data_IF_754366394397
#
_entry.id   IF_754366394397
#
_cell.length_a   1.000
_cell.length_b   1.000
_cell.length_c   1.000
_cell.angle_alpha   90.00
_cell.angle_beta   90.00
_cell.angle_gamma   90.00
#
_symmetry.space_group_name_H-M   'P 1'
#
loop_
_entity.id
_entity.type
_entity.pdbx_description
1 polymer ?
#
# COMPACT_ATOMS: atom_id res chain seq x y z
N UNK A 1 15.50 -4.60 -2.59
CA UNK A 1 14.51 -3.07 -2.15
C UNK A 1 14.18 -3.23 -0.91
N UNK A 2 13.25 -3.60 -0.60
CA UNK A 2 12.92 -3.84 0.66
C UNK A 2 14.06 -4.08 1.92
N UNK A 3 14.93 -4.95 1.70
CA UNK A 3 15.63 -5.11 3.01
C UNK A 3 16.84 -3.63 2.67
N UNK A 4 16.94 -2.89 1.65
CA UNK A 4 17.78 -1.75 1.68
C UNK A 4 17.23 -0.34 2.37
N UNK A 5 15.34 -0.45 2.48
CA UNK A 5 14.90 0.88 2.71
C UNK A 5 13.61 0.44 4.06
N UNK A 6 14.09 -0.68 5.00
CA UNK A 6 13.05 -1.40 5.93
C UNK A 6 12.81 -0.42 7.30
N UNK A 7 13.90 0.40 7.34
CA UNK A 7 14.03 1.20 8.47
C UNK A 7 13.22 1.98 8.44
N UNK A 8 12.45 1.97 9.87
CA UNK A 8 11.10 2.64 10.47
C UNK A 8 9.83 2.53 9.76
N UNK A 9 9.75 0.94 9.52
CA UNK A 9 8.40 0.48 8.31
C UNK A 9 7.99 -0.34 9.65
N UNK A 10 6.78 -0.73 10.10
CA UNK A 10 6.41 -1.84 10.52
C UNK A 10 5.48 -2.85 9.03
N UNK A 11 5.86 -3.98 9.49
CA UNK A 11 5.35 -4.58 8.37
C UNK A 11 4.58 -5.93 8.68
N UNK A 12 3.52 -6.20 8.01
CA UNK A 12 2.55 -7.40 8.53
C UNK A 12 2.13 -8.22 7.15
N UNK A 13 2.00 -9.15 7.15
CA UNK A 13 2.40 -10.72 5.84
C UNK A 13 0.72 -10.62 5.03
N UNK A 14 -0.25 -9.67 5.57
CA UNK A 14 -1.05 -9.25 4.55
C UNK A 14 -2.44 -10.43 4.32
N UNK A 15 -3.63 -10.21 3.86
CA UNK A 15 -4.56 -11.09 3.83
C UNK A 15 -4.38 -12.44 3.22
N UNK A 16 -5.44 -13.63 3.03
CA UNK A 16 -4.92 -14.51 1.91
C UNK A 16 -4.55 -14.44 0.50
N UNK A 17 -4.35 -13.23 -0.17
CA UNK A 17 -3.05 -12.86 -0.85
C UNK A 17 -1.79 -12.82 -0.58
N UNK A 18 -1.87 -12.57 0.50
CA UNK A 18 -0.19 -12.32 1.17
C UNK A 18 0.49 -13.59 0.89
N UNK A 19 2.06 -13.92 0.92
CA UNK A 19 2.32 -14.79 0.83
C UNK A 19 2.86 -16.06 1.63
N UNK A 20 2.69 -15.41 2.83
CA UNK A 20 2.60 -16.58 4.00
C UNK A 20 0.90 -17.02 3.98
N UNK A 21 -0.15 -16.62 4.25
CA UNK A 21 -1.49 -17.16 4.16
C UNK A 21 -1.61 -18.28 3.14
N UNK A 22 -1.00 -17.59 2.01
CA UNK A 22 -1.38 -18.44 0.11
C UNK A 22 -0.68 -19.92 0.18
N UNK A 23 0.69 -20.00 1.28
CA UNK A 23 1.36 -21.28 1.28
C UNK A 23 0.50 -21.66 2.14
N UNK A 24 0.05 -21.38 3.05
CA UNK A 24 -0.26 -22.17 4.19
C UNK A 24 -1.39 -22.99 3.60
N UNK A 25 -2.58 -22.13 2.87
CA UNK A 25 -3.83 -22.70 2.14
C UNK A 25 -3.50 -23.56 1.08
N UNK A 26 -2.29 -23.95 0.31
CA UNK A 26 -1.64 -24.45 -0.82
C UNK A 26 -0.91 -25.95 0.08
N UNK A 27 -1.01 -25.60 1.37
CA UNK A 27 -0.03 -26.63 2.29
C UNK A 27 1.35 -26.97 2.30
N UNK A 28 1.82 -25.52 1.47
CA UNK A 28 3.22 -25.27 1.50
C UNK A 28 3.79 -24.81 2.93
N UNK A 29 3.72 -25.93 4.00
CA UNK A 29 4.16 -25.07 5.30
C UNK A 29 5.55 -24.54 5.44
N UNK A 30 6.04 -25.37 5.00
CA UNK A 30 7.79 -25.48 4.99
C UNK A 30 8.20 -23.89 4.28
N UNK A 31 7.72 -23.36 3.05
CA UNK A 31 7.94 -21.96 2.31
C UNK A 31 7.07 -21.06 3.01
N UNK A 32 6.12 -21.00 4.05
CA UNK A 32 5.72 -20.32 4.50
C UNK A 32 6.20 -19.76 5.87
N UNK A 33 6.95 -20.87 6.43
CA UNK A 33 7.68 -20.50 7.82
C UNK A 33 9.23 -19.77 6.96
N UNK A 34 9.73 -19.99 5.83
CA UNK A 34 10.37 -19.74 4.92
C UNK A 34 10.30 -18.09 4.76
N UNK A 35 9.47 -18.00 3.96
CA UNK A 35 8.92 -16.31 4.26
C UNK A 35 8.63 -15.79 5.47
N UNK A 36 8.43 -16.16 7.08
CA UNK A 36 8.31 -15.32 7.87
C UNK A 36 9.61 -15.47 8.63
N UNK A 37 10.54 -16.32 8.37
CA UNK A 37 12.10 -16.07 8.62
C UNK A 37 12.64 -15.18 8.04
N UNK A 38 12.85 -14.91 6.85
CA UNK A 38 12.83 -13.62 5.90
C UNK A 38 12.46 -12.18 6.65
N UNK A 39 11.50 -11.86 6.76
CA UNK A 39 10.87 -11.37 7.05
C UNK A 39 10.89 -10.82 8.32
N UNK A 40 10.99 -11.76 9.64
CA UNK A 40 11.37 -11.55 10.97
C UNK A 40 13.00 -11.42 10.85
N UNK A 41 14.04 -11.59 10.13
CA UNK A 41 15.28 -11.00 10.30
C UNK A 41 15.49 -9.93 9.40
N UNK A 42 14.48 -9.32 8.12
CA UNK A 42 14.82 -7.92 7.64
C UNK A 42 13.97 -6.34 9.11
N UNK A 43 13.21 -6.85 9.73
CA UNK A 43 12.00 -6.16 10.23
C UNK A 43 12.67 -6.40 11.49
N UNK A 44 12.75 -7.33 12.11
CA UNK A 44 12.70 -7.86 13.93
C UNK A 44 11.29 -8.14 14.57
N UNK A 45 11.50 -7.18 15.27
CA UNK A 45 10.44 -6.90 15.97
C UNK A 45 9.02 -6.05 15.43
N UNK A 46 9.32 -5.47 14.28
CA UNK A 46 8.80 -4.83 13.36
C UNK A 46 8.10 -5.73 12.27
N UNK A 47 8.11 -6.99 12.77
CA UNK A 47 7.36 -7.79 11.78
C UNK A 47 5.55 -8.30 12.57
N UNK A 48 4.73 -8.48 11.99
CA UNK A 48 3.76 -9.23 12.32
C UNK A 48 3.20 -10.02 11.48
N UNK A 49 2.22 -10.91 11.96
CA UNK A 49 1.45 -11.90 11.18
C UNK A 49 -0.12 -11.35 11.29
N UNK A 50 -1.10 -11.77 10.40
CA UNK A 50 -2.11 -10.56 9.96
C UNK A 50 -3.03 -12.08 10.24
N UNK A 51 -4.18 -12.36 11.21
CA UNK A 51 -5.22 -13.32 10.78
C UNK A 51 -6.33 -11.94 10.90
N UNK A 52 -7.13 -12.62 9.86
CA UNK A 52 -8.42 -12.22 9.40
C UNK A 52 -9.74 -13.35 9.41
N UNK A 53 -11.06 -12.63 9.63
CA UNK A 53 -12.33 -13.43 9.59
C UNK A 53 -13.45 -13.17 9.03
N UNK A 54 -13.57 -13.23 7.88
CA UNK A 54 -14.93 -13.21 7.26
C UNK A 54 -16.10 -13.98 6.80
N UNK A 55 -17.11 -13.97 7.17
CA UNK A 55 -17.88 -14.66 7.67
C UNK A 55 -19.23 -14.35 6.82
N UNK A 56 -19.25 -14.43 5.30
CA UNK A 56 -20.25 -13.73 4.55
C UNK A 56 -21.63 -13.85 4.99
N UNK A 57 -22.88 -13.33 5.21
CA UNK A 57 -24.09 -13.17 5.42
C UNK A 57 -25.27 -13.11 4.73
N UNK A 58 -24.03 -12.94 3.19
CA UNK A 58 -25.01 -12.81 1.92
C UNK A 58 -25.11 -13.64 1.45
N UNK A 59 -26.81 -14.29 0.94
CA UNK A 59 -27.30 -15.61 0.39
C UNK A 59 -26.79 -15.42 -0.96
N UNK A 60 -26.36 -16.78 -1.35
CA UNK A 60 -25.97 -16.83 -2.69
C UNK A 60 -24.58 -16.01 -3.36
N UNK A 61 -23.66 -15.61 -2.66
CA UNK A 61 -22.54 -15.46 -2.77
C UNK A 61 -21.91 -16.19 -3.29
N UNK A 62 -21.31 -16.28 -4.70
CA UNK A 62 -20.32 -17.28 -5.42
C UNK A 62 -18.85 -17.69 -4.69
N UNK A 63 -18.79 -16.59 -3.95
CA UNK A 63 -16.83 -16.79 -2.80
C UNK A 63 -17.15 -16.72 -1.41
N UNK A 64 -17.01 -17.60 -0.60
CA UNK A 64 -16.65 -17.22 0.82
C UNK A 64 -15.40 -17.28 1.17
N UNK A 65 -14.70 -16.76 1.47
CA UNK A 65 -13.27 -16.78 2.17
C UNK A 65 -13.05 -17.33 3.26
N UNK A 66 -13.90 -17.55 4.56
CA UNK A 66 -14.25 -18.08 5.44
C UNK A 66 -13.57 -19.30 5.68
N UNK A 67 -13.22 -20.36 5.15
CA UNK A 67 -12.72 -21.29 5.07
C UNK A 67 -11.54 -21.56 4.98
N UNK A 68 -11.28 -20.83 4.03
CA UNK A 68 -9.20 -20.41 3.58
C UNK A 68 -9.08 -20.09 4.56
N UNK A 69 -9.51 -18.53 5.40
CA UNK A 69 -8.86 -18.11 6.59
C UNK A 69 -9.15 -18.76 7.64
N UNK A 70 -9.87 -19.67 8.04
CA UNK A 70 -9.14 -20.58 9.11
C UNK A 70 -8.18 -21.71 8.99
N UNK A 71 -8.37 -21.97 7.34
CA UNK A 71 -7.04 -22.73 7.70
C UNK A 71 -6.38 -21.90 7.41
N UNK A 72 -5.80 -21.03 6.85
CA UNK A 72 -4.60 -19.81 6.87
C UNK A 72 -4.67 -19.33 8.81
N UNK A 73 -5.48 -19.10 9.36
CA UNK A 73 -4.94 -18.78 10.88
C UNK A 73 -4.46 -19.77 11.70
N UNK A 74 -5.20 -21.25 11.70
CA UNK A 74 -4.57 -22.10 12.73
C UNK A 74 -3.10 -22.36 11.63
N UNK A 75 -3.11 -22.30 10.47
CA UNK A 75 -1.60 -22.12 10.15
C UNK A 75 -0.76 -20.85 11.01
N UNK A 76 -0.70 -19.78 10.82
CA UNK A 76 -0.46 -18.72 11.20
C UNK A 76 -0.01 -18.72 12.74
N UNK A 77 -1.40 -18.94 13.33
CA UNK A 77 -0.90 -19.48 14.90
C UNK A 77 0.10 -20.16 15.47
N UNK A 78 0.04 -21.41 14.52
CA UNK A 78 0.92 -22.54 14.59
C UNK A 78 2.48 -21.95 14.69
N UNK A 79 2.68 -21.52 13.25
CA UNK A 79 4.14 -20.52 12.84
C UNK A 79 4.72 -19.35 13.49
N UNK A 80 2.97 -18.69 14.31
CA UNK A 80 3.62 -17.47 15.57
C UNK A 80 4.41 -17.97 16.66
N UNK A 81 3.61 -19.48 16.64
CA UNK A 81 4.48 -20.21 17.89
C UNK A 81 5.50 -20.95 18.01
N UNK A 82 6.30 -21.34 16.27
CA UNK A 82 7.31 -21.71 16.11
C UNK A 82 8.00 -20.55 16.13
N UNK A 83 8.01 -19.55 15.35
CA UNK A 83 8.91 -18.48 15.17
C UNK A 83 9.19 -17.45 16.25
N UNK A 84 8.05 -17.29 17.19
CA UNK A 84 7.87 -16.16 18.05
C UNK A 84 7.73 -14.58 17.28
N UNK A 85 7.06 -14.78 16.08
CA UNK A 85 6.24 -13.93 15.35
C UNK A 85 5.04 -13.77 16.13
N UNK A 86 4.63 -12.23 16.36
CA UNK A 86 3.00 -11.62 17.01
C UNK A 86 2.01 -11.48 16.03
N UNK A 87 1.19 -12.42 16.39
CA UNK A 87 0.10 -12.06 15.60
C UNK A 87 -0.90 -10.70 16.10
N UNK A 88 -1.46 -9.94 15.29
CA UNK A 88 -2.73 -9.07 15.00
C UNK A 88 -3.85 -9.34 14.26
N UNK A 89 -4.95 -9.38 14.48
CA UNK A 89 -6.16 -9.11 14.24
C UNK A 89 -6.11 -8.06 13.27
N UNK A 90 -6.51 -8.07 11.84
CA UNK A 90 -7.36 -7.20 11.07
C UNK A 90 -8.49 -7.57 10.12
N UNK A 91 -9.01 -6.90 10.05
CA UNK A 91 -10.54 -6.78 9.35
C UNK A 91 -10.02 -6.51 7.51
N UNK A 92 -9.14 -6.10 6.80
CA UNK A 92 -8.86 -6.01 5.61
C UNK A 92 -10.21 -4.43 5.30
N UNK A 93 -9.87 -3.86 5.74
CA UNK A 93 -11.56 -2.73 5.53
C UNK A 93 -11.16 -1.85 4.58
N UNK A 94 -12.25 -2.05 3.53
CA UNK A 94 -13.06 -1.23 2.54
C UNK A 94 -14.52 -0.28 2.35
N UNK A 95 -14.51 -0.46 3.69
CA UNK A 95 -15.89 0.73 3.67
C UNK A 95 -15.85 0.46 5.33
N UNK A 96 -16.66 1.84 5.73
CA UNK A 96 -16.85 2.42 6.94
C UNK A 96 -18.02 1.42 7.51
N UNK A 97 -19.31 1.41 6.81
CA UNK A 97 -20.40 0.98 7.46
C UNK A 97 -20.86 -0.51 7.12
N UNK A 98 -21.19 -1.03 7.96
CA UNK A 98 -21.80 -2.75 7.28
C UNK A 98 -22.87 -2.17 6.66
N UNK A 99 -23.82 -1.92 6.63
CA UNK A 99 -24.66 -1.21 5.35
C UNK A 99 -24.17 -0.82 4.28
N UNK A 100 -23.11 -0.24 3.84
CA UNK A 100 -22.12 -0.06 3.09
C UNK A 100 -21.79 -1.08 1.67
N UNK A 101 -21.92 -2.25 2.31
CA UNK A 101 -21.24 -3.47 1.77
C UNK A 101 -22.10 -3.28 0.38
N UNK A 102 -23.21 -3.38 0.21
CA UNK A 102 -23.83 -3.18 -1.04
C UNK A 102 -23.32 -1.90 -2.06
N UNK A 103 -23.86 -0.83 -1.90
CA UNK A 103 -22.74 0.28 -2.45
C UNK A 103 -21.30 -0.12 -2.71
N UNK A 104 -20.58 -1.22 -2.03
CA UNK A 104 -19.34 -0.91 -2.19
C UNK A 104 -19.05 -2.25 -3.54
N UNK A 105 -20.02 -2.92 -3.54
CA UNK A 105 -20.09 -3.99 -4.51
C UNK A 105 -20.69 -3.29 -5.85
N UNK A 106 -21.35 -2.64 -5.90
CA UNK A 106 -21.74 -1.64 -6.61
C UNK A 106 -20.09 -0.55 -7.48
N UNK A 107 -19.13 0.14 -6.66
CA UNK A 107 -18.10 0.39 -7.35
C UNK A 107 -17.33 -0.15 -7.36
N UNK A 108 -17.05 -1.77 -7.47
CA UNK A 108 -15.93 -2.78 -7.87
C UNK A 108 -16.57 -3.28 -8.95
N UNK A 109 -18.02 -2.83 -9.11
CA UNK A 109 -18.44 -3.57 -10.88
C UNK A 109 -18.57 -2.44 -11.77
N UNK A 110 -18.08 -0.93 -11.26
CA UNK A 110 -18.03 0.23 -12.06
C UNK A 110 -16.63 0.28 -12.31
N UNK A 111 -15.37 -0.28 -11.04
CA UNK A 111 -13.94 -0.10 -11.40
C UNK A 111 -13.68 -1.01 -12.43
N UNK A 112 -13.99 -2.36 -12.30
CA UNK A 112 -13.62 -4.04 -12.93
C UNK A 112 -14.34 -3.73 -14.33
N UNK A 113 -15.60 -2.85 -14.70
CA UNK A 113 -16.36 -3.05 -15.89
C UNK A 113 -17.54 -3.83 -16.29
N UNK A 114 -17.76 -4.59 -15.36
CA UNK A 114 -18.98 -6.00 -14.97
C UNK A 114 -20.22 -5.25 -14.67
N UNK A 115 -21.16 -5.70 -14.80
CA UNK A 115 -22.53 -5.52 -14.28
C UNK A 115 -22.90 -5.85 -13.01
N UNK A 116 -24.00 -5.83 -12.13
CA UNK A 116 -23.98 -6.22 -10.53
C UNK A 116 -24.39 -7.54 -10.79
N UNK A 117 -25.03 -8.05 -11.93
CA UNK A 117 -25.89 -9.69 -11.88
C UNK A 117 -24.91 -10.36 -12.98
N UNK A 118 -23.69 -9.62 -13.50
CA UNK A 118 -22.70 -10.47 -14.39
C UNK A 118 -22.13 -11.41 -13.39
N UNK A 119 -21.66 -12.86 -14.22
CA UNK A 119 -20.74 -13.94 -13.29
C UNK A 119 -19.75 -14.30 -14.43
N UNK A 120 -18.42 -14.67 -14.17
CA UNK A 120 -18.16 -14.47 -12.78
C UNK A 120 -17.65 -12.58 -12.97
N UNK A 121 -17.28 -12.62 -11.40
CA UNK A 121 -16.72 -11.26 -11.06
C UNK A 121 -16.39 -11.45 -9.89
N UNK A 122 -15.33 -10.33 -9.22
CA UNK A 122 -15.14 -9.78 -7.96
C UNK A 122 -15.83 -9.70 -7.28
N UNK A 123 -15.99 -10.60 -5.99
CA UNK A 123 -17.01 -10.15 -4.78
C UNK A 123 -16.09 -10.40 -3.37
N UNK A 124 -16.62 -9.39 -2.34
CA UNK A 124 -16.33 -9.40 -1.25
C UNK A 124 -17.52 -9.73 -0.21
N UNK A 125 -17.16 -10.13 0.78
CA UNK A 125 -17.77 -11.25 2.03
C UNK A 125 -18.97 -10.15 2.37
N UNK A 126 -19.01 -8.80 2.13
CA UNK A 126 -19.21 -7.46 3.12
C UNK A 126 -19.48 -7.90 4.48
N UNK A 127 -18.24 -8.01 4.69
CA UNK A 127 -17.46 -8.40 6.08
C UNK A 127 -16.39 -7.25 6.24
N UNK A 128 -15.71 -6.67 5.66
CA UNK A 128 -14.92 -5.94 5.02
C UNK A 128 -15.21 -4.10 5.70
N UNK A 129 -16.06 -4.06 6.73
CA UNK A 129 -16.36 -2.97 7.40
C UNK A 129 -15.68 -2.37 8.59
N UNK A 130 -15.61 -1.64 8.81
CA UNK A 130 -14.79 -0.56 10.27
C UNK A 130 -15.57 -1.37 11.26
N UNK A 131 -15.17 -2.56 11.80
CA UNK A 131 -15.56 -3.41 13.02
C UNK A 131 -15.08 -2.74 14.25
N UNK A 132 -16.37 -2.70 15.73
CA UNK A 132 -15.91 -2.10 16.65
C UNK A 132 -15.00 -3.39 17.21
N UNK A 133 -14.52 -2.93 18.37
CA UNK A 133 -13.37 -3.80 18.89
C UNK A 133 -14.48 -4.87 19.47
N UNK A 134 -15.10 -4.85 20.15
CA UNK A 134 -16.17 -5.78 20.62
C UNK A 134 -16.40 -6.88 19.73
N UNK A 135 -16.39 -6.28 18.26
CA UNK A 135 -16.76 -6.86 17.38
C UNK A 135 -15.93 -7.88 17.25
N UNK A 136 -14.53 -7.00 16.64
CA UNK A 136 -13.14 -7.84 16.74
C UNK A 136 -12.76 -9.15 17.76
N UNK A 137 -13.12 -8.80 19.07
CA UNK A 137 -12.79 -9.91 20.00
C UNK A 137 -13.95 -10.47 19.62
N UNK A 138 -15.05 -10.86 19.63
CA UNK A 138 -15.84 -11.89 18.98
C UNK A 138 -15.67 -12.46 18.09
N UNK A 139 -14.54 -12.63 16.85
CA UNK A 139 -13.90 -13.18 15.78
C UNK A 139 -12.68 -13.73 16.58
N UNK A 140 -12.31 -13.35 17.77
CA UNK A 140 -10.67 -14.44 18.51
C UNK A 140 -10.99 -14.41 20.24
N UNK A 141 -12.05 -15.53 19.94
CA UNK A 141 -12.46 -15.17 21.70
C UNK A 141 -11.03 -15.64 22.33
N UNK A 142 -10.41 -16.65 22.07
CA UNK A 142 -9.34 -17.43 22.15
C UNK A 142 -7.89 -16.77 22.09
N UNK A 143 -8.04 -15.61 21.80
CA UNK A 143 -6.80 -15.35 21.23
C UNK A 143 -6.85 -13.46 21.31
N UNK A 144 -6.57 -13.17 22.61
CA UNK A 144 -7.17 -12.08 22.80
C UNK A 144 -5.76 -11.00 22.91
N UNK A 145 -4.76 -11.70 22.63
CA UNK A 145 -3.59 -11.20 22.57
C UNK A 145 -3.23 -10.32 21.00
N UNK A 146 -4.14 -10.79 20.08
CA UNK A 146 -4.26 -10.39 18.94
C UNK A 146 -4.80 -8.75 18.32
N UNK A 147 -5.56 -8.71 19.91
CA UNK A 147 -5.76 -7.37 19.73
C UNK A 147 -5.07 -6.43 20.93
N UNK A 148 -4.43 -6.92 21.25
CA UNK A 148 -3.28 -6.33 22.46
C UNK A 148 -2.47 -6.14 21.68
N UNK A 149 -1.43 -6.54 20.56
CA UNK A 149 -0.70 -6.39 19.88
C UNK A 149 -0.91 -5.32 18.63
N UNK A 150 -2.35 -5.25 18.23
CA UNK A 150 -2.83 -3.91 17.44
C UNK A 150 -2.53 -2.49 18.09
N UNK A 151 -2.63 -2.54 19.63
CA UNK A 151 -2.14 -1.23 20.21
C UNK A 151 -0.57 -0.91 20.56
N UNK A 152 0.39 -1.66 20.55
CA UNK A 152 1.26 -1.79 20.15
C UNK A 152 2.27 -1.55 19.41
N UNK A 153 1.70 -2.08 17.98
CA UNK A 153 1.62 -0.90 16.78
C UNK A 153 1.44 -0.12 17.15
N UNK A 154 0.75 0.61 17.22
CA UNK A 154 -0.56 1.67 17.60
C UNK A 154 1.26 2.54 18.13
N UNK A 155 1.69 2.14 19.47
CA UNK A 155 2.50 2.99 20.40
C UNK A 155 3.80 2.61 19.59
N UNK A 156 4.06 2.23 18.73
CA UNK A 156 5.47 2.32 17.72
C UNK A 156 5.33 3.37 17.29
N UNK A 157 4.33 3.78 16.96
CA UNK A 157 3.96 4.99 15.56
C UNK A 157 4.33 6.65 16.07
N UNK A 158 5.45 7.17 15.66
CA UNK A 158 5.62 8.32 16.48
C UNK A 158 4.91 9.60 15.37
N UNK A 159 4.38 10.98 16.11
CA UNK A 159 3.91 11.72 15.17
C UNK A 159 5.28 12.12 14.27
N UNK A 160 4.60 12.72 12.92
CA UNK A 160 5.06 12.87 11.84
C UNK A 160 4.40 13.71 10.51
N UNK A 161 4.93 14.31 9.85
CA UNK A 161 4.63 15.02 8.70
C UNK A 161 4.79 14.49 7.43
N UNK A 162 3.77 13.99 6.45
CA UNK A 162 4.11 13.42 5.47
C UNK A 162 4.36 14.70 4.28
N UNK A 163 3.68 15.53 4.30
CA UNK A 163 3.59 16.86 3.55
C UNK A 163 4.94 17.54 3.64
N UNK A 164 5.04 17.50 2.34
CA UNK A 164 6.74 18.00 1.82
C UNK A 164 6.73 18.88 0.76
N UNK A 165 7.37 19.86 0.83
CA UNK A 165 7.47 21.21 -0.73
C UNK A 165 7.48 20.11 -1.42
N UNK A 166 6.91 20.78 -2.90
CA UNK A 166 6.93 19.69 -3.87
C UNK A 166 8.03 19.60 -4.69
N UNK A 167 9.08 18.50 -4.60
CA UNK A 167 9.75 18.06 -5.25
C UNK A 167 9.68 17.44 -7.07
N UNK A 168 10.10 18.75 -7.74
CA UNK A 168 9.84 18.42 -9.13
C UNK A 168 11.10 17.65 -9.86
N UNK A 169 11.21 16.72 -10.30
CA UNK A 169 11.93 15.80 -10.91
C UNK A 169 13.54 16.60 -11.31
N UNK A 170 14.81 16.78 -11.13
CA UNK A 170 15.64 17.41 -11.35
C UNK A 170 16.17 16.35 -12.76
N UNK A 171 16.11 16.85 -13.87
CA UNK A 171 16.51 16.58 -14.73
C UNK A 171 18.12 17.03 -14.73
N UNK A 172 18.65 15.88 -15.72
CA UNK A 172 19.89 16.15 -16.27
C UNK A 172 20.23 16.67 -17.16
N UNK A 173 20.41 17.64 -17.57
CA UNK A 173 21.21 18.59 -18.71
C UNK A 173 22.33 18.02 -19.23
N UNK A 174 22.66 17.50 -20.27
CA UNK A 174 23.86 16.82 -21.02
C UNK A 174 24.79 18.32 -21.06
N UNK A 175 26.14 17.38 -21.00
CA UNK A 175 27.38 18.36 -20.63
C UNK A 175 27.18 19.22 -22.47
N UNK A 176 26.72 18.51 -23.21
CA UNK A 176 27.31 19.41 -24.54
C UNK A 176 26.35 20.40 -24.96
N UNK A 177 25.05 20.67 -24.02
CA UNK A 177 24.03 21.61 -24.28
C UNK A 177 25.11 22.78 -22.67
N UNK A 178 25.66 22.14 -22.14
CA UNK A 178 25.99 23.42 -20.69
C UNK A 178 27.35 23.66 -22.02
N UNK A 179 28.06 23.41 -22.67
CA UNK A 179 28.96 23.82 -23.06
C UNK A 179 28.99 25.10 -23.66
N UNK A 180 27.70 25.26 -24.23
CA UNK A 180 27.09 26.36 -25.47
C UNK A 180 25.99 26.95 -25.09
N UNK A 181 25.83 26.50 -23.73
CA UNK A 181 24.68 27.50 -23.14
C UNK A 181 24.14 28.88 -23.47
N UNK A 182 25.19 29.59 -23.66
CA UNK A 182 25.28 31.21 -23.95
C UNK A 182 23.86 31.07 -25.50
N UNK A 183 24.26 30.36 -26.46
CA UNK A 183 23.87 30.40 -27.32
C UNK A 183 22.39 29.79 -27.78
N UNK A 184 22.23 28.42 -26.67
CA UNK A 184 20.86 27.98 -26.57
C UNK A 184 19.84 29.43 -26.04
N UNK A 185 20.56 29.49 -24.69
CA UNK A 185 19.93 31.18 -24.10
C UNK A 185 19.55 32.76 -25.15
N UNK A 186 20.29 32.34 -25.86
CA UNK A 186 20.42 33.55 -26.69
C UNK A 186 19.10 32.79 -28.17
N UNK A 187 19.14 31.88 -28.72
CA UNK A 187 18.40 31.03 -29.60
C UNK A 187 17.07 30.73 -29.40
N UNK A 188 16.77 30.64 -27.57
CA UNK A 188 15.90 30.51 -26.99
C UNK A 188 14.57 31.46 -26.06
N UNK A 189 15.48 32.98 -26.41
CA UNK A 189 15.19 34.12 -25.76
C UNK A 189 13.94 34.10 -25.42
N UNK A 190 12.66 34.36 -26.78
CA UNK A 190 11.72 34.81 -26.92
C UNK A 190 10.27 33.99 -26.23
N UNK A 191 10.52 32.83 -25.84
CA UNK A 191 10.58 31.26 -25.10
C UNK A 191 10.67 32.25 -23.89
N UNK A 192 12.01 32.06 -22.82
CA UNK A 192 12.62 32.48 -21.81
C UNK A 192 12.09 33.56 -21.41
N UNK A 193 11.75 34.81 -22.33
CA UNK A 193 11.02 35.99 -21.91
C UNK A 193 9.88 35.84 -21.48
N UNK A 194 8.92 34.95 -22.01
CA UNK A 194 7.28 34.67 -21.24
C UNK A 194 7.44 33.97 -20.28
N UNK A 195 8.22 33.28 -19.97
CA UNK A 195 8.04 32.62 -18.30
C UNK A 195 9.11 32.85 -17.79
N UNK A 196 10.24 33.76 -17.88
CA UNK A 196 10.91 34.06 -16.69
C UNK A 196 10.30 34.65 -15.57
N UNK A 197 9.15 35.11 -15.19
CA UNK A 197 8.73 35.89 -14.31
C UNK A 197 7.52 35.02 -13.77
N UNK A 198 7.39 35.04 -12.53
CA UNK A 198 6.40 34.28 -11.96
C UNK A 198 4.83 35.20 -12.17
N UNK A 199 3.75 34.88 -11.69
CA UNK A 199 2.25 35.37 -12.40
C UNK A 199 2.32 36.94 -10.99
N UNK A 200 3.37 36.45 -10.03
CA UNK A 200 3.86 37.99 -9.24
C UNK A 200 4.52 38.70 -9.90
N UNK A 201 5.65 38.54 -11.01
CA UNK A 201 6.37 39.30 -11.44
C UNK A 201 7.54 39.22 -10.52
N UNK A 202 7.78 37.94 -9.87
CA UNK A 202 8.76 37.92 -9.45
C UNK A 202 9.52 37.03 -10.53
N UNK A 203 11.36 37.26 -10.65
CA UNK A 203 12.50 36.37 -11.29
C UNK A 203 12.28 35.14 -10.88
N UNK A 204 12.25 34.37 -11.49
CA UNK A 204 12.18 32.88 -11.15
C UNK A 204 14.05 31.68 -11.06
N UNK A 205 14.72 32.79 -11.42
CA UNK A 205 16.58 32.50 -11.71
C UNK A 205 16.77 31.96 -12.99
N UNK A 206 18.21 31.88 -13.17
CA UNK A 206 19.35 31.63 -13.94
C UNK A 206 18.95 29.98 -14.35
N UNK A 207 18.45 29.09 -13.54
CA UNK A 207 18.17 27.68 -13.60
C UNK A 207 16.90 27.24 -14.20
N UNK A 208 15.78 28.30 -13.77
CA UNK A 208 14.60 27.83 -14.55
C UNK A 208 14.88 27.99 -15.69
N UNK A 209 15.56 29.84 -16.47
CA UNK A 209 15.78 29.45 -17.81
C UNK A 209 16.79 28.87 -18.63
N UNK A 210 17.68 28.37 -17.56
CA UNK A 210 18.62 27.11 -18.56
C UNK A 210 17.62 25.84 -18.74
N UNK A 211 16.68 26.05 -18.19
CA UNK A 211 15.80 24.57 -17.79
C UNK A 211 14.62 24.43 -19.13
N UNK A 212 14.54 25.60 -19.18
CA UNK A 212 13.58 26.21 -20.27
C UNK A 212 13.99 26.28 -21.46
N UNK A 213 15.35 26.39 -22.04
CA UNK A 213 16.61 26.07 -23.26
C UNK A 213 16.22 24.97 -23.90
N UNK A 214 17.25 24.22 -22.29
CA UNK A 214 17.26 22.83 -22.59
C UNK A 214 15.99 22.18 -23.56
N UNK A 215 14.49 22.23 -22.79
CA UNK A 215 13.45 21.73 -22.90
C UNK A 215 13.55 22.00 -24.25
N UNK A 216 13.30 23.59 -24.80
CA UNK A 216 13.01 23.81 -26.12
C UNK A 216 13.78 23.01 -27.15
N UNK A 217 15.28 22.72 -26.91
CA UNK A 217 16.57 22.52 -27.21
C UNK A 217 15.96 20.74 -28.09
N UNK A 218 15.83 20.46 -26.67
CA UNK A 218 14.98 18.48 -26.76
C UNK A 218 13.72 18.49 -27.55
N UNK A 219 13.04 19.24 -27.64
CA UNK A 219 11.71 19.76 -28.53
C UNK A 219 11.70 19.45 -29.98
N UNK A 220 12.79 20.48 -30.24
CA UNK A 220 12.49 21.11 -31.56
C UNK A 220 14.07 20.59 -32.73
N UNK A 221 14.54 20.14 -31.93
CA UNK A 221 15.47 18.93 -33.07
C UNK A 221 14.75 17.24 -32.55
#
# INVERSE_FOLDING_TARGET
IIEKYHENLICCSACLAGEIPKNIVAGKMDEARKAIEWHKRVFGDDYYLEVMLHKTEVPGLSRDVYEEQKISNEGIFRLASETGVKVVATNDVHFVNKEDGPAHDHLICLNTGKKINEEPRLHYTQQEYLKSEEEMAALFPDHPEVLENTLEIASKVEEYQIDRDHVLPKYQIDQAFLDDLDNYLNMYKDVIEVGKCDKKGNYRGDEFCKSVAYLCHITYE
#
